data_IF_640510175978
#
_entry.id   IF_640510175978
#
_cell.length_a   1.000
_cell.length_b   1.000
_cell.length_c   1.000
_cell.angle_alpha   90.00
_cell.angle_beta   90.00
_cell.angle_gamma   90.00
#
_symmetry.space_group_name_H-M   'P 1'
#
loop_
_entity.id
_entity.type
_entity.pdbx_description
1 polymer ?
#
# COMPACT_ATOMS: atom_id res chain seq x y z
N UNK A 1 -11.22 -18.07 7.50
CA UNK A 1 -10.37 -18.70 6.88
C UNK A 1 -9.38 -17.30 6.21
N UNK A 2 -7.97 -18.43 5.83
CA UNK A 2 -6.70 -17.80 5.32
C UNK A 2 -6.65 -18.07 3.90
N UNK A 3 -6.86 -16.53 2.91
CA UNK A 3 -6.89 -16.66 1.68
C UNK A 3 -5.43 -15.24 1.11
N UNK A 4 -5.43 -15.29 0.24
CA UNK A 4 -4.35 -14.66 -1.06
C UNK A 4 -5.68 -13.73 -1.18
N UNK A 5 -4.35 -12.19 -1.45
CA UNK A 5 -5.23 -11.06 -1.84
C UNK A 5 -6.03 -11.04 -2.84
N UNK A 6 -5.82 -11.59 -4.17
CA UNK A 6 -6.67 -11.46 -5.29
C UNK A 6 -7.75 -12.24 -4.73
N UNK A 7 -7.76 -13.35 -3.97
CA UNK A 7 -8.84 -14.74 -3.77
C UNK A 7 -9.93 -14.05 -3.03
N UNK A 8 -9.51 -12.80 -2.14
CA UNK A 8 -10.30 -12.34 -1.31
C UNK A 8 -12.32 -11.76 -1.99
N UNK A 9 -12.33 -11.08 -2.86
CA UNK A 9 -13.54 -10.71 -3.52
C UNK A 9 -14.19 -11.33 -4.08
N UNK A 10 -13.51 -12.62 -4.81
CA UNK A 10 -13.79 -13.41 -5.15
C UNK A 10 -14.83 -14.71 -4.54
N UNK A 11 -14.48 -15.25 -3.15
CA UNK A 11 -14.63 -15.62 -2.29
C UNK A 11 -15.83 -15.53 -1.42
N UNK A 12 -16.29 -13.88 -1.61
CA UNK A 12 -17.52 -13.50 -1.31
C UNK A 12 -18.83 -13.77 -2.13
N UNK A 13 -17.97 -12.99 -3.36
CA UNK A 13 -19.22 -13.57 -4.40
C UNK A 13 -19.26 -14.42 -4.38
N UNK A 14 -19.02 -15.79 -4.43
CA UNK A 14 -18.78 -17.34 -4.82
C UNK A 14 -20.00 -18.00 -3.38
N UNK A 15 -19.99 -17.31 -2.28
CA UNK A 15 -20.47 -17.68 -0.86
C UNK A 15 -19.21 -19.02 -0.34
N UNK A 16 -18.38 -18.68 -1.11
CA UNK A 16 -17.18 -19.12 -0.36
C UNK A 16 -16.81 -19.00 1.59
N UNK A 17 -17.39 -17.37 1.13
CA UNK A 17 -17.23 -16.84 2.86
C UNK A 17 -18.26 -15.77 2.92
N UNK A 18 -18.68 -15.59 4.18
CA UNK A 18 -20.11 -14.58 4.15
C UNK A 18 -18.84 -13.16 4.56
N UNK A 19 -17.70 -12.93 4.51
CA UNK A 19 -17.50 -11.67 4.60
C UNK A 19 -15.99 -11.56 4.56
N UNK A 20 -14.98 -10.51 4.32
CA UNK A 20 -14.01 -10.53 4.43
C UNK A 20 -13.46 -9.46 5.36
N UNK A 21 -12.60 -9.39 6.13
CA UNK A 21 -12.22 -8.22 6.62
C UNK A 21 -10.55 -8.43 6.69
N UNK A 22 -10.08 -7.68 6.18
CA UNK A 22 -8.59 -7.44 5.71
C UNK A 22 -8.14 -6.38 5.24
N UNK A 23 -8.26 -4.80 5.66
CA UNK A 23 -8.02 -4.07 5.24
C UNK A 23 -8.66 -3.62 3.82
N UNK A 24 -9.44 -3.61 3.24
CA UNK A 24 -9.66 -3.66 2.58
C UNK A 24 -10.30 -2.48 1.48
N UNK A 25 -9.76 -1.20 0.84
CA UNK A 25 -10.39 -0.35 0.50
C UNK A 25 -11.81 -0.09 -0.14
N UNK A 26 -12.61 1.00 0.18
CA UNK A 26 -13.28 0.80 -0.57
C UNK A 26 -13.59 1.72 -1.86
N UNK A 27 -12.76 0.99 -2.93
CA UNK A 27 -12.92 1.86 -4.42
C UNK A 27 -14.49 1.37 -5.37
N UNK A 28 -14.45 1.92 -6.17
CA UNK A 28 -16.10 2.17 -6.69
C UNK A 28 -15.80 0.76 -7.60
N UNK A 29 -14.76 0.38 -7.81
CA UNK A 29 -14.44 -0.75 -8.74
C UNK A 29 -15.00 -2.31 -7.53
N UNK A 30 -14.46 -2.15 -6.67
CA UNK A 30 -15.10 -3.42 -5.67
C UNK A 30 -16.21 -3.01 -5.74
N UNK A 31 -17.01 -1.68 -5.03
CA UNK A 31 -18.45 -1.40 -4.71
C UNK A 31 -19.48 -2.17 -6.25
N UNK A 32 -18.86 -2.26 -7.34
CA UNK A 32 -19.86 -3.36 -8.40
C UNK A 32 -19.89 -4.36 -8.21
N UNK A 33 -18.83 -5.03 -7.20
CA UNK A 33 -18.70 -6.42 -6.83
C UNK A 33 -19.17 -7.12 -5.75
N UNK A 34 -18.97 -6.05 -4.60
CA UNK A 34 -19.55 -6.61 -3.57
C UNK A 34 -20.10 -5.15 -2.91
N UNK A 35 -20.96 -5.40 -1.40
CA UNK A 35 -21.33 -4.73 -0.88
C UNK A 35 -19.86 -4.53 0.32
N UNK A 36 -19.98 -2.86 1.12
CA UNK A 36 -19.27 -3.20 2.14
C UNK A 36 -19.70 -2.53 3.34
N UNK A 37 -19.37 -2.63 4.59
CA UNK A 37 -19.86 -1.47 5.49
C UNK A 37 -19.34 -0.61 5.47
N UNK A 38 -20.10 0.35 6.49
CA UNK A 38 -19.29 1.48 6.84
C UNK A 38 -17.74 1.33 6.95
N UNK A 39 -17.20 2.36 6.66
CA UNK A 39 -15.34 2.26 7.08
C UNK A 39 -15.45 2.15 8.38
N UNK A 40 -14.56 1.10 9.17
CA UNK A 40 -14.17 0.80 10.21
C UNK A 40 -12.83 1.35 10.53
N UNK A 41 -11.73 2.17 9.51
CA UNK A 41 -10.58 2.58 9.41
C UNK A 41 -10.52 3.26 8.47
N UNK A 42 -9.46 4.49 8.64
CA UNK A 42 -9.13 5.37 7.65
C UNK A 42 -7.68 5.11 7.57
N UNK A 43 -7.13 4.92 6.75
CA UNK A 43 -5.98 4.59 6.28
C UNK A 43 -5.10 5.96 5.72
N UNK A 44 -3.92 6.11 6.56
CA UNK A 44 -3.19 6.61 5.96
C UNK A 44 -2.01 5.72 4.84
N UNK A 45 -1.94 6.72 4.04
CA UNK A 45 -0.32 6.11 2.91
C UNK A 45 1.09 6.45 3.35
N UNK A 46 1.70 5.70 3.96
CA UNK A 46 2.87 6.03 3.63
C UNK A 46 3.90 4.78 2.77
N UNK A 47 5.38 5.39 3.06
CA UNK A 47 6.13 5.23 2.34
C UNK A 47 7.45 4.45 2.72
N UNK A 48 7.91 3.01 3.04
CA UNK A 48 8.96 2.77 3.39
C UNK A 48 10.29 2.59 2.49
N UNK A 49 11.03 3.15 3.44
CA UNK A 49 12.56 3.07 2.44
C UNK A 49 13.78 2.25 3.58
N UNK A 50 15.25 2.09 3.50
CA UNK A 50 16.41 1.63 4.26
C UNK A 50 16.23 3.28 4.95
N UNK A 51 16.89 3.22 5.86
CA UNK A 51 16.61 3.92 6.91
C UNK A 51 18.55 4.72 6.77
N UNK A 52 19.26 3.89 6.03
CA UNK A 52 20.67 4.58 5.18
C UNK A 52 20.19 4.47 3.58
N UNK A 53 19.61 4.20 3.18
CA UNK A 53 19.32 4.90 1.75
C UNK A 53 19.06 6.00 1.53
N UNK A 54 19.18 6.53 0.40
CA UNK A 54 19.27 7.94 -0.52
C UNK A 54 18.33 8.71 -0.19
N UNK A 55 17.22 8.03 -0.37
CA UNK A 55 15.12 8.22 0.61
C UNK A 55 15.31 8.47 1.80
N UNK A 56 16.35 8.24 2.45
CA UNK A 56 15.68 8.50 4.00
C UNK A 56 14.89 9.87 4.78
N UNK A 57 15.21 10.29 3.95
CA UNK A 57 14.87 11.97 4.85
C UNK A 57 14.00 12.83 3.75
N UNK A 58 13.49 11.72 2.86
CA UNK A 58 12.32 12.46 1.89
C UNK A 58 11.21 13.03 3.00
N UNK A 59 10.84 14.26 2.30
CA UNK A 59 9.62 14.49 2.98
C UNK A 59 8.29 14.86 2.38
N UNK A 60 8.32 14.30 0.98
CA UNK A 60 7.19 14.59 0.18
C UNK A 60 7.34 13.85 -1.01
N UNK A 61 6.46 13.24 -1.88
CA UNK A 61 6.21 12.90 -2.64
C UNK A 61 7.83 12.92 -4.53
N UNK A 62 7.59 14.12 -4.04
CA UNK A 62 8.67 15.09 -4.93
C UNK A 62 10.28 14.55 -4.86
N UNK A 63 10.28 14.37 -3.98
CA UNK A 63 11.65 13.71 -2.68
C UNK A 63 12.83 12.48 -3.41
N UNK A 64 10.69 11.97 -3.92
CA UNK A 64 11.38 10.38 -4.11
C UNK A 64 11.74 10.15 -5.83
N UNK A 65 11.66 11.38 -6.22
CA UNK A 65 11.95 11.23 -7.40
C UNK A 65 13.64 10.27 -8.08
N UNK A 66 12.76 9.75 -9.04
CA UNK A 66 13.92 8.83 -10.15
C UNK A 66 14.20 6.91 -8.71
N UNK A 67 12.93 7.52 -7.80
CA UNK A 67 13.18 6.11 -6.95
C UNK A 67 12.90 4.57 -7.41
N UNK A 68 13.90 3.97 -7.27
CA UNK A 68 13.15 2.24 -7.86
C UNK A 68 11.89 1.50 -6.93
N UNK A 69 10.79 1.69 -7.02
CA UNK A 69 9.64 1.31 -6.47
C UNK A 69 8.85 0.29 -6.48
N UNK A 70 8.19 -0.51 -5.60
CA UNK A 70 7.18 -1.10 -5.95
C UNK A 70 5.82 -1.12 -4.83
N UNK A 71 5.08 -2.12 -5.04
CA UNK A 71 3.95 -2.23 -4.02
C UNK A 71 3.05 -3.45 -4.15
N UNK A 72 2.23 -3.52 -3.53
CA UNK A 72 1.30 -5.03 -3.08
C UNK A 72 0.62 -4.91 -4.82
N UNK A 73 0.49 -5.96 -5.40
CA UNK A 73 -0.65 -5.89 -6.63
C UNK A 73 -2.27 -5.85 -6.03
N UNK A 74 -2.89 -5.35 -7.24
CA UNK A 74 -4.50 -4.56 -6.97
C UNK A 74 -4.86 -4.33 -6.23
N UNK A 75 -3.56 -3.22 -5.37
CA UNK A 75 -3.98 -1.93 -5.03
C UNK A 75 -3.82 -0.47 -5.42
N UNK A 76 -3.89 0.61 -4.53
CA UNK A 76 -4.41 2.10 -4.73
C UNK A 76 -3.02 2.52 -5.00
N UNK A 77 -2.03 1.60 -4.44
CA UNK A 77 -0.74 2.06 -3.84
C UNK A 77 0.03 1.74 -4.79
N UNK A 78 -0.35 0.55 -5.83
CA UNK A 78 0.26 0.18 -6.78
C UNK A 78 0.09 0.77 -8.36
N UNK A 79 -1.38 1.14 -7.89
CA UNK A 79 -2.37 1.39 -9.05
C UNK A 79 -2.00 3.00 -9.25
N UNK A 80 -2.27 3.47 -7.91
CA UNK A 80 -2.72 5.23 -7.90
C UNK A 80 -1.54 6.10 -7.29
N UNK A 81 -0.61 5.33 -6.31
CA UNK A 81 0.42 6.16 -5.88
C UNK A 81 1.47 5.90 -6.12
N UNK A 82 2.05 5.00 -6.84
CA UNK A 82 2.98 4.55 -7.12
C UNK A 82 3.35 5.85 -8.86
N UNK A 83 2.52 5.82 -9.56
CA UNK A 83 2.67 6.85 -10.84
C UNK A 83 2.52 8.29 -10.65
N UNK A 84 2.56 8.67 -9.53
CA UNK A 84 2.34 9.98 -8.94
C UNK A 84 4.07 10.32 -8.43
N UNK A 85 5.13 9.54 -8.64
CA UNK A 85 6.45 9.64 -8.16
C UNK A 85 7.14 9.74 -9.69
N UNK A 86 7.64 11.41 -9.92
CA UNK A 86 8.26 11.78 -11.12
C UNK A 86 9.63 10.85 -11.44
N UNK A 87 9.54 10.44 -12.50
CA UNK A 87 10.69 9.36 -13.30
C UNK A 87 10.71 8.17 -11.95
N UNK A 88 9.84 7.66 -11.68
CA UNK A 88 10.53 6.57 -10.65
C UNK A 88 10.39 5.50 -11.80
N UNK A 89 11.52 4.25 -11.37
CA UNK A 89 11.24 2.69 -11.68
C UNK A 89 10.44 2.41 -11.30
N UNK A 90 9.26 1.62 -11.64
CA UNK A 90 8.12 0.78 -11.14
C UNK A 90 8.63 -0.47 -11.02
N UNK A 91 8.63 -1.41 -10.32
CA UNK A 91 8.82 -2.43 -10.98
C UNK A 91 7.29 -3.25 -10.94
N UNK A 92 7.84 -4.57 -11.51
CA UNK A 92 6.33 -5.17 -10.96
C UNK A 92 5.82 -5.63 -9.56
N UNK A 93 4.45 -5.20 -9.57
CA UNK A 93 3.61 -5.73 -8.08
C UNK A 93 4.17 -6.92 -7.74
N UNK A 94 3.74 -6.82 -6.20
CA UNK A 94 4.17 -7.93 -5.44
C UNK A 94 2.61 -8.84 -5.15
N UNK A 95 2.59 -10.11 -5.18
CA UNK A 95 1.84 -10.64 -4.33
C UNK A 95 1.01 -10.69 -3.27
N UNK A 96 1.91 -10.26 -2.37
CA UNK A 96 1.48 -10.10 -1.06
C UNK A 96 2.31 -9.11 -0.50
N UNK A 97 1.37 -8.86 0.50
CA UNK A 97 2.83 -7.81 1.74
C UNK A 97 4.11 -8.10 2.45
N UNK A 98 4.13 -9.23 2.77
CA UNK A 98 5.63 -9.84 2.38
C UNK A 98 6.52 -10.09 1.37
N UNK A 99 6.05 -10.11 0.70
CA UNK A 99 7.17 -10.05 -0.78
C UNK A 99 6.97 -8.71 -1.23
N UNK A 100 6.94 -8.09 -0.69
CA UNK A 100 6.56 -6.16 -1.08
C UNK A 100 7.55 -6.04 -0.08
N UNK A 101 7.89 -6.25 1.15
CA UNK A 101 8.73 -5.94 2.31
C UNK A 101 10.32 -6.67 1.68
N UNK A 102 10.11 -8.18 1.62
CA UNK A 102 11.37 -8.93 0.85
C UNK A 102 11.74 -7.88 -0.23
N UNK A 103 11.40 -7.80 -0.84
CA UNK A 103 12.14 -7.11 -1.75
C UNK A 103 12.80 -5.73 -1.75
N UNK A 104 12.00 -4.73 -0.61
CA UNK A 104 12.55 -3.53 -0.02
C UNK A 104 14.27 -4.14 0.92
N UNK A 105 14.11 -5.24 1.60
CA UNK A 105 14.75 -5.95 2.63
C UNK A 105 15.85 -6.12 1.45
N UNK A 106 15.83 -6.74 0.84
CA UNK A 106 16.65 -7.50 -0.20
C UNK A 106 17.41 -6.42 -1.40
N UNK A 107 16.92 -5.40 -1.22
CA UNK A 107 17.93 -4.06 -1.72
C UNK A 107 17.57 -3.94 -3.34
N UNK A 108 16.09 -5.14 -3.93
CA UNK A 108 15.68 -5.11 -4.71
C UNK A 108 14.94 -3.87 -5.62
N UNK A 109 14.36 -3.08 -4.43
CA UNK A 109 13.52 -1.71 -4.55
C UNK A 109 14.64 -0.86 -3.50
N UNK A 110 14.43 0.35 -4.24
CA UNK A 110 14.70 1.38 -2.63
C UNK A 110 13.47 2.16 -1.98
N UNK A 111 12.06 1.76 -2.04
CA UNK A 111 10.95 2.24 -1.66
C UNK A 111 9.52 1.23 -1.88
N UNK A 112 8.92 1.13 -0.66
CA UNK A 112 6.92 0.53 -1.15
C UNK A 112 6.40 1.71 -0.57
N UNK A 113 5.33 1.41 -1.15
CA UNK A 113 3.98 1.85 -0.74
C UNK A 113 2.95 1.35 -0.11
N UNK A 114 2.59 1.54 1.21
CA UNK A 114 1.72 0.54 2.02
C UNK A 114 0.81 1.70 2.83
N UNK A 115 -0.23 0.77 3.62
CA UNK A 115 -0.63 1.53 4.50
C UNK A 115 -0.02 1.82 5.80
N UNK A 116 -0.59 2.02 6.68
CA UNK A 116 0.42 2.91 8.36
C UNK A 116 0.21 1.64 8.63
N UNK A 117 -0.56 0.94 9.01
CA UNK A 117 -0.67 -0.40 9.93
C UNK A 117 0.58 -1.28 9.47
N UNK A 118 0.23 -1.52 8.27
CA UNK A 118 1.54 -2.10 7.36
C UNK A 118 2.98 -2.04 7.53
N UNK A 119 2.99 -0.61 7.91
CA UNK A 119 4.47 0.22 7.36
C UNK A 119 4.90 0.15 9.30
N UNK A 120 3.85 0.28 10.15
CA UNK A 120 4.44 0.13 11.54
C UNK A 120 4.93 -1.20 11.58
N UNK A 121 3.75 -2.00 11.62
CA UNK A 121 4.78 -3.79 11.61
C UNK A 121 5.45 -4.02 10.88
N UNK A 122 5.95 -3.35 10.04
CA UNK A 122 7.43 -3.63 8.94
C UNK A 122 8.65 -3.06 9.75
N UNK A 123 8.42 -1.72 10.35
CA UNK A 123 9.72 -1.50 11.30
C UNK A 123 9.98 -2.23 12.38
N UNK A 124 8.91 -2.72 12.85
CA UNK A 124 9.06 -3.28 14.14
C UNK A 124 9.87 -4.58 13.47
N UNK A 125 9.23 -5.60 12.26
CA UNK A 125 9.97 -6.92 12.35
C UNK A 125 11.28 -6.48 11.10
N UNK A 126 11.55 -5.33 10.38
CA UNK A 126 12.94 -5.01 10.21
C UNK A 126 13.38 -3.36 10.50
N UNK A 127 14.28 -3.67 11.91
CA UNK A 127 14.47 -2.24 12.38
C UNK A 127 15.63 -1.45 11.31
N UNK A 128 15.69 -1.48 9.99
CA UNK A 128 16.78 -0.82 9.13
C UNK A 128 15.29 -0.07 8.33
N UNK A 129 14.36 -0.50 8.47
CA UNK A 129 13.45 0.25 7.92
C UNK A 129 12.90 1.82 8.60
N UNK A 130 12.51 2.60 7.47
CA UNK A 130 11.96 3.91 8.20
C UNK A 130 10.61 4.06 7.05
N UNK A 131 9.85 4.55 8.10
CA UNK A 131 8.52 5.09 7.67
C UNK A 131 8.37 6.21 7.08
N UNK A 132 8.22 6.91 5.85
CA UNK A 132 8.18 8.26 5.68
C UNK A 132 6.34 8.28 5.86
N UNK A 133 6.20 9.35 6.34
CA UNK A 133 4.44 9.53 6.28
C UNK A 133 4.74 10.85 5.90
N UNK A 134 3.90 11.18 4.59
CA UNK A 134 3.54 12.84 4.06
C UNK A 134 2.10 13.10 4.42
N UNK A 135 1.32 12.86 4.98
CA UNK A 135 -0.27 12.65 5.22
C UNK A 135 -0.59 14.23 5.67
N UNK A 136 -1.43 14.45 5.44
CA UNK A 136 -1.87 16.30 5.62
C UNK A 136 -0.58 17.15 5.46
N UNK A 137 0.24 17.01 4.88
CA UNK A 137 1.32 17.69 3.98
C UNK A 137 0.62 18.22 2.34
N UNK A 138 1.37 19.00 1.55
CA UNK A 138 0.92 19.17 0.10
C UNK A 138 1.70 18.61 -0.57
N UNK A 139 2.43 17.50 0.25
CA UNK A 139 3.65 16.97 -0.66
C UNK A 139 3.29 15.57 -0.66
N UNK A 140 1.92 14.93 -0.15
CA UNK A 140 1.40 13.91 -0.07
C UNK A 140 0.55 13.53 -1.57
N UNK A 141 0.40 12.21 -1.63
CA UNK A 141 -0.21 11.12 -2.42
C UNK A 141 -1.34 11.93 -2.70
N UNK A 142 -1.77 12.23 -4.00
CA UNK A 142 -3.23 12.48 -4.32
C UNK A 142 -4.15 11.26 -4.86
N UNK A 143 -4.83 11.08 -3.24
CA UNK A 143 -5.76 9.99 -3.63
C UNK A 143 -7.37 10.27 -2.95
N UNK A 144 -8.52 9.70 -3.79
CA UNK A 144 -9.64 10.12 -3.26
C UNK A 144 -9.38 9.69 -1.62
N UNK A 145 -10.94 10.56 -1.15
CA UNK A 145 -11.16 10.13 0.44
C UNK A 145 -11.96 8.79 0.41
N UNK A 146 -12.63 7.97 -0.50
CA UNK A 146 -12.75 6.93 -0.73
C UNK A 146 -11.77 5.62 -1.30
N UNK A 147 -10.58 6.33 -1.46
CA UNK A 147 -9.89 5.05 -1.46
C UNK A 147 -8.62 4.83 -0.21
N UNK A 148 -8.82 5.60 0.78
CA UNK A 148 -8.64 5.08 1.57
C UNK A 148 -9.58 4.77 3.24
N UNK A 149 -10.61 4.66 2.89
CA UNK A 149 -11.58 3.95 3.54
C UNK A 149 -11.74 2.66 3.64
N UNK A 150 -11.47 1.63 4.72
CA UNK A 150 -11.47 0.65 5.01
C UNK A 150 -12.71 0.28 5.15
N UNK A 151 -13.49 -0.97 4.40
CA UNK A 151 -14.54 -1.25 4.91
C UNK A 151 -14.44 -3.11 4.92
N UNK A 152 -15.65 -3.99 5.03
CA UNK A 152 -16.08 -5.37 5.14
C UNK A 152 -16.83 -5.35 3.88
#
# INVERSE_FOLDING_TARGET
>A
MKLDWDSLVPAVQSGKVDCVIAGQSITSERQQMVDFTEPYYYASIITLVKSDGDYADAKSVADLKGVTCTSQQNTIWYDSCLPQIEDANILPAQESAPAMLVALESGKCDAVVTDMPTGMAACVAYPDFKLLDFSGTDGDFEVSDEDINIGI
#
